data_IF_030666203778
#
_entry.id   IF_030666203778
#
_cell.length_a   1.000
_cell.length_b   1.000
_cell.length_c   1.000
_cell.angle_alpha   90.00
_cell.angle_beta   90.00
_cell.angle_gamma   90.00
#
_symmetry.space_group_name_H-M   'P 1'
#
loop_
_entity.id
_entity.type
_entity.pdbx_description
1 polymer ?
#
# COMPACT_ATOMS: atom_id res chain seq x y z
N UNK A 1 -23.82 8.55 8.71
CA UNK A 1 -23.72 7.57 9.23
C UNK A 1 -21.95 7.55 9.27
N UNK A 2 -21.98 6.81 10.42
CA UNK A 2 -20.33 6.75 10.80
C UNK A 2 -19.91 5.55 9.52
N UNK A 3 -18.71 5.92 8.94
CA UNK A 3 -18.07 5.42 8.25
C UNK A 3 -17.37 3.67 8.34
N UNK A 4 -17.19 2.76 8.01
CA UNK A 4 -17.02 1.46 8.23
C UNK A 4 -15.62 1.58 8.50
N UNK A 5 -15.03 1.95 8.42
CA UNK A 5 -13.21 2.92 8.96
C UNK A 5 -13.42 4.16 10.47
N UNK A 6 -14.40 4.76 10.81
CA UNK A 6 -14.33 5.23 11.69
C UNK A 6 -13.36 5.15 12.96
N UNK A 7 -12.49 5.80 13.26
CA UNK A 7 -11.53 5.38 13.93
C UNK A 7 -9.90 4.86 13.97
N UNK A 8 -10.10 4.61 12.64
CA UNK A 8 -8.91 3.59 12.11
C UNK A 8 -7.57 4.40 11.79
N UNK A 9 -6.29 4.30 11.52
CA UNK A 9 -5.57 4.96 11.34
C UNK A 9 -4.73 4.45 10.20
N UNK A 10 -4.97 5.08 9.35
CA UNK A 10 -3.93 4.19 7.76
C UNK A 10 -3.06 5.07 7.00
N UNK A 11 -2.16 4.69 7.14
CA UNK A 11 -0.66 5.31 5.99
C UNK A 11 -0.69 5.25 4.88
N UNK A 12 -0.80 6.09 3.87
CA UNK A 12 -0.90 5.47 2.63
C UNK A 12 0.66 6.52 2.31
N UNK A 13 1.66 5.22 1.64
CA UNK A 13 2.45 5.49 0.82
C UNK A 13 2.81 6.48 -0.06
N UNK A 14 3.61 7.49 -0.26
CA UNK A 14 3.77 8.03 -1.94
C UNK A 14 4.54 8.66 -2.06
N UNK A 15 5.60 8.45 -3.09
CA UNK A 15 6.55 9.16 -4.23
C UNK A 15 6.67 9.49 -5.83
N UNK A 16 7.38 10.28 -6.20
CA UNK A 16 7.23 10.37 -7.15
C UNK A 16 7.42 9.18 -8.45
N UNK A 17 6.47 9.62 -9.08
CA UNK A 17 5.85 8.16 -10.02
C UNK A 17 5.12 7.52 -9.92
N UNK A 18 3.90 8.04 -8.50
CA UNK A 18 3.16 7.06 -7.79
C UNK A 18 2.01 6.74 -9.05
N UNK A 19 1.29 6.11 -9.11
CA UNK A 19 0.23 5.36 -10.13
C UNK A 19 -1.24 6.53 -9.68
N UNK A 20 -1.15 7.45 -10.39
CA UNK A 20 -2.12 8.26 -10.02
C UNK A 20 -3.52 8.03 -9.57
N UNK A 21 -4.49 7.22 -10.14
CA UNK A 21 -5.67 6.62 -9.61
C UNK A 21 -5.87 5.25 -8.40
N UNK A 22 -4.33 4.54 -8.64
CA UNK A 22 -4.02 3.77 -7.55
C UNK A 22 -3.62 4.67 -6.36
N UNK A 23 -2.97 5.82 -6.24
CA UNK A 23 -2.82 7.04 -5.23
C UNK A 23 -4.38 7.24 -4.76
N UNK A 24 -4.77 8.26 -5.68
CA UNK A 24 -5.86 9.04 -5.38
C UNK A 24 -6.97 8.38 -4.90
N UNK A 25 -7.64 7.07 -5.70
CA UNK A 25 -8.87 6.85 -5.22
C UNK A 25 -9.20 5.81 -4.49
N UNK A 26 -7.55 5.21 -4.05
CA UNK A 26 -7.79 4.66 -2.71
C UNK A 26 -7.67 5.63 -1.80
N UNK A 27 -7.13 6.82 -1.44
CA UNK A 27 -6.91 7.73 -0.74
C UNK A 27 -8.20 8.09 -0.40
N UNK A 28 -9.18 8.85 -1.54
CA UNK A 28 -10.38 9.26 -1.04
C UNK A 28 -11.50 8.12 -1.08
N UNK A 29 -11.43 6.93 -1.25
CA UNK A 29 -12.24 5.63 -0.44
C UNK A 29 -12.16 5.82 0.80
N UNK A 30 -10.59 5.58 1.26
CA UNK A 30 -10.46 4.93 2.76
C UNK A 30 -11.23 6.48 3.26
N UNK A 31 -11.00 7.96 2.58
CA UNK A 31 -11.40 9.06 3.88
C UNK A 31 -13.18 8.79 3.88
N UNK A 32 -13.81 8.43 2.86
CA UNK A 32 -15.00 8.12 2.53
C UNK A 32 -15.44 7.07 3.35
N UNK A 33 -14.95 6.41 3.63
CA UNK A 33 -15.00 5.32 4.49
C UNK A 33 -14.75 5.60 6.31
N UNK A 34 -14.34 6.66 6.37
CA UNK A 34 -14.35 7.36 7.94
C UNK A 34 -12.86 7.21 8.49
N UNK A 35 -11.49 6.47 7.76
CA UNK A 35 -10.10 6.39 8.19
C UNK A 35 -9.58 7.96 8.27
N UNK A 36 -8.81 8.03 9.82
CA UNK A 36 -7.47 9.01 9.55
C UNK A 36 -6.55 8.45 8.78
N UNK A 37 -6.71 9.72 7.50
CA UNK A 37 -5.55 9.11 6.65
C UNK A 37 -4.04 9.59 6.81
N UNK A 38 -2.88 9.53 7.15
CA UNK A 38 -1.66 9.95 6.67
C UNK A 38 -1.32 9.85 5.62
N UNK A 39 -0.93 10.57 4.36
CA UNK A 39 -0.04 10.48 3.47
C UNK A 39 1.21 10.73 3.91
N UNK A 40 2.14 9.48 4.06
CA UNK A 40 3.87 9.46 4.16
C UNK A 40 4.95 9.50 2.69
N UNK A 41 5.86 10.14 2.39
CA UNK A 41 6.78 9.81 1.60
C UNK A 41 8.18 10.18 2.05
N UNK A 42 9.13 9.68 1.45
CA UNK A 42 10.72 10.21 1.78
C UNK A 42 10.83 11.74 1.36
N UNK A 43 9.53 12.36 1.53
CA UNK A 43 9.83 13.81 1.08
C UNK A 43 8.66 14.26 1.19
N UNK A 44 8.10 15.55 1.95
CA UNK A 44 6.78 16.49 2.11
C UNK A 44 6.69 16.89 0.84
N UNK A 45 7.97 17.47 0.06
CA UNK A 45 7.85 18.21 -1.15
C UNK A 45 6.90 17.20 -2.00
N UNK A 46 6.06 18.59 -3.13
CA UNK A 46 5.21 18.22 -4.47
C UNK A 46 5.78 16.88 -5.12
N UNK A 47 5.04 15.75 -5.02
CA UNK A 47 5.43 15.12 -6.24
C UNK A 47 4.69 14.90 -7.38
N UNK A 48 5.20 13.97 -8.53
CA UNK A 48 3.95 14.17 -9.58
C UNK A 48 3.61 12.62 -9.77
N UNK A 49 2.02 12.14 -9.81
CA UNK A 49 2.17 10.57 -10.45
C UNK A 49 2.86 10.47 -12.09
N UNK A 50 2.49 9.23 -12.69
CA UNK A 50 3.20 9.17 -13.38
C UNK A 50 1.93 9.43 -14.72
N UNK A 51 0.99 9.84 -14.56
CA UNK A 51 -0.01 10.34 -15.40
C UNK A 51 -0.62 11.79 -15.38
N UNK A 52 0.46 12.32 -14.52
CA UNK A 52 0.32 14.16 -14.25
C UNK A 52 -0.35 14.63 -12.85
N UNK A 53 -0.86 13.59 -12.03
CA UNK A 53 -1.25 14.50 -10.78
C UNK A 53 -0.37 14.67 -10.04
N UNK A 54 -0.71 15.65 -9.34
CA UNK A 54 0.84 15.77 -8.17
C UNK A 54 -0.10 15.11 -6.50
N UNK A 55 0.91 15.61 -5.93
CA UNK A 55 0.73 14.67 -4.45
C UNK A 55 1.66 15.62 -3.58
N UNK A 56 1.79 15.97 -2.33
CA UNK A 56 2.53 16.14 -1.15
C UNK A 56 1.84 15.21 -0.17
N UNK A 57 3.28 14.67 0.64
CA UNK A 57 3.14 13.92 1.66
C UNK A 57 2.98 15.14 2.85
N UNK A 58 1.85 14.27 4.03
CA UNK A 58 1.36 15.21 5.37
C UNK A 58 3.16 15.56 6.07
N UNK A 59 3.76 14.33 5.98
CA UNK A 59 4.92 14.21 6.86
C UNK A 59 5.80 12.95 6.13
N UNK A 60 7.03 13.01 6.48
CA UNK A 60 7.81 12.08 5.97
C UNK A 60 7.84 10.48 6.77
N UNK A 61 8.11 9.30 5.93
CA UNK A 61 8.49 8.14 6.63
C UNK A 61 8.81 8.28 8.06
N UNK A 62 10.14 8.81 8.30
CA UNK A 62 11.19 9.02 9.22
C UNK A 62 10.17 10.07 10.65
N UNK A 63 9.20 10.68 10.07
CA UNK A 63 8.32 11.14 11.01
C UNK A 63 7.32 10.19 11.88
N UNK A 64 6.51 9.53 10.94
CA UNK A 64 6.13 8.67 11.52
C UNK A 64 6.74 6.88 11.99
N UNK A 65 8.05 7.32 12.25
CA UNK A 65 8.83 5.79 12.58
C UNK A 65 8.45 5.53 14.55
N UNK A 66 7.89 3.88 14.75
CA UNK A 66 7.63 3.77 15.96
C UNK A 66 5.84 4.35 15.83
N UNK A 67 5.14 4.83 14.72
CA UNK A 67 3.53 4.90 15.04
C UNK A 67 2.86 3.93 14.87
N UNK A 68 2.05 3.79 15.60
CA UNK A 68 0.94 2.48 15.04
C UNK A 68 -0.34 2.61 14.07
N UNK A 69 -0.25 2.10 12.83
CA UNK A 69 -1.52 2.13 12.17
C UNK A 69 -2.25 0.90 11.74
N UNK A 70 -3.13 1.03 11.85
CA UNK A 70 -4.25 -0.18 11.66
C UNK A 70 -3.62 -0.70 10.19
N UNK A 71 -3.47 0.15 8.50
CA UNK A 71 -2.87 -0.01 8.30
C UNK A 71 -2.17 0.67 7.45
N UNK A 72 -1.11 0.36 6.45
CA UNK A 72 -0.02 0.47 5.47
C UNK A 72 -0.34 0.27 4.17
N UNK A 73 -0.36 1.21 3.36
CA UNK A 73 -0.99 1.18 1.65
C UNK A 73 0.09 1.41 1.12
N UNK A 74 0.51 0.69 0.17
CA UNK A 74 1.85 0.96 -1.19
C UNK A 74 0.88 0.61 -1.90
N UNK A 75 0.00 2.13 -3.16
CA UNK A 75 -0.27 2.35 -4.58
C UNK A 75 1.40 1.52 -5.55
N UNK A 76 1.56 1.85 -6.51
CA UNK A 76 2.17 1.13 -8.07
C UNK A 76 2.65 2.16 -8.43
N UNK A 77 2.57 2.03 -10.11
CA UNK A 77 3.20 3.40 -10.71
C UNK A 77 5.06 2.92 -10.48
N UNK A 78 5.59 4.25 -10.57
CA UNK A 78 7.21 3.84 -10.37
C UNK A 78 7.41 4.13 -8.98
N UNK A 79 6.84 4.86 -8.13
CA UNK A 79 6.69 5.31 -6.58
C UNK A 79 7.67 4.01 -5.90
N UNK A 80 7.10 2.52 -5.65
CA UNK A 80 7.28 1.16 -5.23
C UNK A 80 8.97 1.41 -5.41
N UNK A 81 9.56 1.22 -6.76
CA UNK A 81 10.96 1.39 -6.86
C UNK A 81 11.75 2.28 -5.87
N UNK A 82 11.23 3.63 -5.88
CA UNK A 82 11.90 4.56 -4.83
C UNK A 82 11.58 4.15 -3.57
N UNK A 83 10.30 3.93 -3.17
CA UNK A 83 9.83 3.83 -1.60
C UNK A 83 10.62 2.40 -1.29
N UNK A 84 10.99 1.71 -2.02
CA UNK A 84 11.76 0.54 -1.36
C UNK A 84 13.32 0.47 -1.29
N UNK A 85 13.63 1.41 -1.92
CA UNK A 85 15.09 2.01 -1.18
C UNK A 85 14.77 2.78 -0.17
N UNK A 86 14.33 2.81 0.53
CA UNK A 86 14.48 3.91 1.79
C UNK A 86 14.20 2.55 3.52
N UNK A 87 15.22 2.54 3.75
CA UNK A 87 14.84 1.82 4.84
C UNK A 87 13.88 1.77 6.23
N UNK A 88 13.38 3.26 6.31
CA UNK A 88 12.15 3.66 7.22
C UNK A 88 10.66 3.31 6.49
N UNK A 89 10.52 2.96 5.11
CA UNK A 89 9.84 2.47 4.28
C UNK A 89 9.68 1.31 4.41
N UNK A 90 10.63 0.50 4.48
CA UNK A 90 10.71 -1.38 4.90
C UNK A 90 10.68 -1.40 6.35
N UNK A 91 10.75 -0.71 7.72
CA UNK A 91 10.95 -0.75 8.73
C UNK A 91 9.65 -0.26 9.04
N UNK A 92 8.51 0.55 8.50
CA UNK A 92 7.55 0.66 8.99
C UNK A 92 6.55 -0.21 8.06
N UNK A 93 6.49 -1.15 6.91
CA UNK A 93 5.72 -2.02 6.44
C UNK A 93 6.25 -3.12 7.02
N UNK A 94 7.49 -3.54 7.51
CA UNK A 94 7.58 -5.14 8.76
C UNK A 94 6.83 -5.10 9.76
N UNK A 95 7.16 -3.66 10.40
CA UNK A 95 6.54 -3.35 11.54
C UNK A 95 5.13 -3.23 11.53
N UNK A 96 4.22 -2.95 10.66
CA UNK A 96 2.50 -3.28 10.00
C UNK A 96 3.20 -4.64 10.46
N UNK A 97 3.27 -5.47 9.51
CA UNK A 97 3.57 -6.72 9.57
C UNK A 97 3.52 -7.48 10.55
N UNK A 98 4.59 -7.43 11.35
CA UNK A 98 4.95 -7.97 12.74
C UNK A 98 3.62 -8.05 13.58
N UNK A 99 3.31 -6.80 13.70
CA UNK A 99 1.84 -6.15 14.51
C UNK A 99 0.76 -6.76 13.90
N UNK A 100 0.27 -7.75 13.12
CA UNK A 100 -0.84 -7.92 12.05
C UNK A 100 -1.34 -7.07 11.52
N UNK A 101 -1.31 -5.98 11.44
CA UNK A 101 -1.70 -4.86 10.68
C UNK A 101 -1.67 -5.15 9.01
N UNK A 102 -2.82 -4.44 8.63
CA UNK A 102 -2.78 -4.52 6.96
C UNK A 102 -1.61 -3.81 6.26
N UNK A 103 -1.13 -4.45 5.59
CA UNK A 103 -0.85 -4.09 4.43
C UNK A 103 -1.42 -4.34 3.19
N UNK A 104 -1.46 -3.26 2.68
CA UNK A 104 -2.17 -3.60 1.16
C UNK A 104 -1.02 -2.74 0.26
N UNK A 105 -1.29 -3.56 -0.55
CA UNK A 105 -0.31 -3.68 -2.10
C UNK A 105 -0.71 -3.57 -3.52
N UNK A 106 -0.72 -2.72 -3.99
CA UNK A 106 -1.23 -2.86 -5.73
C UNK A 106 -0.39 -2.71 -7.21
N UNK A 107 -0.49 -2.96 -7.97
CA UNK A 107 0.35 -3.23 -8.75
C UNK A 107 2.25 -3.49 -8.62
N UNK A 108 2.89 -2.20 -8.82
CA UNK A 108 3.93 -2.35 -8.14
C UNK A 108 4.62 -2.38 -7.08
N UNK A 109 3.16 -2.23 -6.18
CA UNK A 109 3.63 -2.35 -4.59
C UNK A 109 4.02 -3.09 -4.06
N UNK A 110 3.97 -4.45 -4.45
CA UNK A 110 4.66 -5.53 -3.78
C UNK A 110 6.06 -5.46 -4.02
N UNK A 111 6.65 -4.75 -4.74
CA UNK A 111 8.28 -4.49 -4.70
C UNK A 111 8.66 -3.87 -3.23
N UNK A 112 7.55 -3.14 -2.88
CA UNK A 112 7.93 -2.61 -1.16
C UNK A 112 8.07 -3.61 -0.10
N UNK A 113 7.04 -4.87 -0.49
CA UNK A 113 6.36 -5.75 0.42
C UNK A 113 7.76 -6.78 0.42
N UNK A 114 8.25 -6.98 -0.67
CA UNK A 114 9.27 -8.33 -1.18
C UNK A 114 10.75 -7.83 -0.51
N UNK A 115 10.74 -6.33 -0.76
CA UNK A 115 12.20 -5.36 -0.05
C UNK A 115 11.74 -5.43 1.32
N UNK A 116 10.65 -5.57 2.19
CA UNK A 116 10.56 -5.63 3.93
C UNK A 116 10.64 -7.03 4.19
N UNK A 117 10.61 -7.74 3.19
CA UNK A 117 10.65 -9.47 3.43
C UNK A 117 9.21 -10.03 4.24
N UNK A 118 8.27 -9.10 4.00
CA UNK A 118 7.08 -9.73 4.23
C UNK A 118 5.98 -10.89 3.49
N UNK A 119 6.79 -10.92 2.25
CA UNK A 119 6.11 -11.88 1.27
C UNK A 119 5.75 -13.34 1.13
N UNK A 120 7.27 -13.90 1.97
CA UNK A 120 7.32 -14.96 1.23
C UNK A 120 6.01 -16.05 2.25
N UNK A 121 6.04 -17.24 1.43
CA UNK A 121 4.42 -18.15 2.57
C UNK A 121 3.53 -17.46 1.95
N UNK A 122 3.37 -16.55 1.29
CA UNK A 122 1.79 -15.91 1.14
C UNK A 122 1.41 -15.82 -0.40
N UNK A 123 0.45 -16.11 -0.34
CA UNK A 123 -0.02 -15.50 -2.25
C UNK A 123 0.22 -14.15 -2.30
N UNK A 124 -0.04 -14.21 -3.92
CA UNK A 124 0.37 -12.82 -3.95
C UNK A 124 -0.27 -12.48 -5.47
N UNK A 125 -0.56 -11.26 -5.56
CA UNK A 125 -0.71 -10.87 -7.05
C UNK A 125 -0.07 -9.37 -7.65
N UNK A 126 0.06 -9.04 -8.47
CA UNK A 126 0.35 -7.56 -9.05
C UNK A 126 0.33 -7.23 -10.61
N UNK A 127 1.16 -6.36 -10.99
CA UNK A 127 1.43 -5.89 -11.97
C UNK A 127 2.24 -7.37 -12.83
N UNK A 128 2.34 -7.77 -14.04
CA UNK A 128 2.98 -8.78 -14.16
C UNK A 128 4.43 -8.60 -14.17
N UNK A 129 5.22 -7.30 -14.19
CA UNK A 129 6.29 -6.92 -14.49
C UNK A 129 7.04 -7.15 -13.25
N UNK A 130 6.11 -7.46 -12.14
CA UNK A 130 7.05 -7.77 -10.70
C UNK A 130 6.95 -9.32 -10.48
N UNK A 131 5.87 -10.00 -10.96
CA UNK A 131 5.82 -11.56 -10.89
C UNK A 131 6.74 -12.19 -10.31
N UNK A 132 7.82 -12.28 -11.20
CA UNK A 132 9.17 -12.91 -10.90
C UNK A 132 10.08 -12.47 -9.77
N UNK A 133 9.51 -10.94 -9.40
CA UNK A 133 10.52 -10.45 -8.04
C UNK A 133 9.63 -11.50 -7.15
N UNK A 134 8.72 -11.32 -6.98
CA UNK A 134 7.45 -11.82 -5.56
C UNK A 134 8.09 -13.24 -5.63
N UNK A 135 8.07 -13.98 -6.98
CA UNK A 135 8.22 -15.31 -6.36
C UNK A 135 9.62 -15.69 -5.96
N UNK A 136 10.33 -15.19 -6.72
CA UNK A 136 12.21 -15.25 -6.15
C UNK A 136 11.81 -15.01 -4.04
N UNK A 137 11.20 -13.92 -4.43
CA UNK A 137 11.07 -13.51 -2.62
C UNK A 137 10.18 -14.52 -1.82
N UNK A 138 9.79 -15.90 -2.37
CA UNK A 138 9.15 -16.63 -1.61
C UNK A 138 7.61 -16.43 -1.49
N UNK A 139 6.63 -16.11 -2.24
CA UNK A 139 5.47 -15.53 -2.53
C UNK A 139 5.27 -16.90 -3.96
N UNK A 140 3.69 -17.32 -3.61
CA UNK A 140 2.85 -17.76 -4.82
C UNK A 140 2.06 -16.79 -5.33
N UNK A 141 2.57 -17.15 -6.81
CA UNK A 141 1.76 -15.83 -7.26
C UNK A 141 0.31 -16.62 -7.98
N UNK A 142 -0.42 -15.63 -7.98
CA UNK A 142 -2.17 -15.56 -8.14
C UNK A 142 -2.26 -14.62 -9.14
N UNK A 143 -3.24 -15.13 -10.52
CA UNK A 143 -3.52 -13.90 -10.96
C UNK A 143 -5.45 -13.56 -10.62
N UNK A 144 -5.67 -13.13 -9.72
CA UNK A 144 -6.81 -12.55 -8.87
C UNK A 144 -7.15 -10.77 -9.29
N UNK A 145 -8.07 -10.47 -9.23
CA UNK A 145 -8.33 -8.80 -9.25
C UNK A 145 -7.53 -8.21 -8.45
N UNK A 146 -7.70 -8.67 -6.91
CA UNK A 146 -8.14 -8.41 -5.51
C UNK A 146 -7.98 -10.01 -4.38
N UNK A 147 -7.39 -10.08 -3.63
CA UNK A 147 -7.92 -10.43 -2.60
C UNK A 147 -6.90 -10.30 -1.23
N UNK A 148 -7.08 -10.85 0.03
CA UNK A 148 -6.61 -10.49 0.99
C UNK A 148 -5.99 -12.23 1.31
N UNK A 149 -4.75 -12.20 1.83
CA UNK A 149 -4.01 -13.41 2.30
C UNK A 149 -3.29 -13.35 4.08
N UNK A 150 -4.11 -13.54 4.64
CA UNK A 150 -3.66 -13.30 5.95
C UNK A 150 -3.79 -12.10 6.64
N UNK A 151 -3.02 -10.96 6.66
CA UNK A 151 -3.04 -9.41 7.09
C UNK A 151 -2.40 -8.74 5.90
N UNK A 152 -1.75 -9.46 4.49
CA UNK A 152 -1.47 -8.53 3.09
C UNK A 152 -2.81 -8.39 2.29
N UNK A 153 -3.05 -7.42 1.44
CA UNK A 153 -4.28 -7.46 0.72
C UNK A 153 -3.65 -7.00 -0.08
N UNK A 154 -4.11 -7.60 -1.46
CA UNK A 154 -3.19 -7.66 -3.11
C UNK A 154 -4.44 -7.03 -3.89
N UNK A 155 -3.91 -6.35 -4.81
CA UNK A 155 -4.75 -5.82 -5.83
C UNK A 155 -3.43 -5.73 -7.30
N UNK A 156 -3.99 -6.33 -8.30
CA UNK A 156 -3.43 -6.27 -9.79
C UNK A 156 -2.81 -5.27 -10.44
N UNK A 157 -3.90 -4.43 -11.08
CA UNK A 157 -3.52 -3.27 -11.67
C UNK A 157 -4.70 -1.92 -11.45
N UNK A 158 -4.34 -0.90 -12.38
CA UNK A 158 -5.55 0.02 -12.35
C UNK A 158 -6.77 -0.44 -12.45
N UNK A 159 -7.83 -1.35 -13.29
CA UNK A 159 -8.60 -1.90 -13.49
C UNK A 159 -9.26 -2.22 -12.83
N UNK A 160 -8.96 -2.64 -11.94
CA UNK A 160 -8.91 -3.75 -10.34
C UNK A 160 -9.37 -2.72 -8.89
N UNK A 161 -8.80 -1.93 -9.50
CA UNK A 161 -9.04 -0.53 -7.67
C UNK A 161 -10.21 -0.75 -7.56
N UNK A 162 -11.67 -0.75 -8.40
CA UNK A 162 -13.04 -1.06 -7.24
C UNK A 162 -13.32 -2.50 -6.78
N UNK A 163 -12.96 -4.07 -6.81
CA UNK A 163 -12.13 -4.81 -6.05
C UNK A 163 -10.97 -4.29 -5.04
N UNK A 164 -10.37 -4.06 -5.43
CA UNK A 164 -9.09 -3.54 -4.65
C UNK A 164 -9.66 -2.70 -3.14
N UNK A 165 -10.31 -1.82 -3.72
CA UNK A 165 -10.48 -0.71 -2.65
C UNK A 165 -11.91 -1.45 -1.39
N UNK A 166 -12.42 -2.39 -2.12
CA UNK A 166 -13.79 -3.06 -1.52
C UNK A 166 -13.12 -4.47 -0.46
N UNK A 167 -11.98 -4.92 -0.91
CA UNK A 167 -10.77 -6.24 -0.19
C UNK A 167 -10.49 -5.25 1.21
N UNK A 168 -9.78 -3.99 0.54
CA UNK A 168 -9.29 -3.52 1.37
C UNK A 168 -9.81 -2.70 2.78
N UNK A 169 -10.98 -2.56 2.58
CA UNK A 169 -11.93 -1.84 3.11
C UNK A 169 -12.27 -2.76 4.11
N UNK A 170 -12.88 -3.75 3.46
CA UNK A 170 -13.05 -4.99 4.34
C UNK A 170 -12.29 -5.59 5.66
N UNK A 171 -10.90 -5.55 4.68
CA UNK A 171 -9.53 -6.02 5.81
C UNK A 171 -9.21 -5.19 7.31
N UNK A 172 -9.48 -3.94 6.25
CA UNK A 172 -9.03 -2.97 7.74
C UNK A 172 -10.08 -2.82 8.80
N UNK A 173 -11.71 -2.99 7.73
CA UNK A 173 -12.89 -3.12 9.49
C UNK A 173 -12.57 -4.07 10.15
N UNK A 174 -11.98 -5.27 9.73
CA UNK A 174 -12.27 -6.45 10.57
C UNK A 174 -10.51 -7.03 11.37
N UNK A 175 -9.50 -6.37 10.49
CA UNK A 175 -8.53 -6.35 11.36
C UNK A 175 -8.58 -4.91 12.87
#
# INVERSE_FOLDING_TARGET
>A
MAGRLEGKRVVVLVAEGFEDLEFWVTVMRLREEGADVTIAGPTTAEVRGKNALTAAADVTVDDVSGEVFDAVVVPGGWAPDKLRRSQAVKDLVRGADDRGAIVGMICHGGWVGASAGIVAGHRATGSTGIMDDLVHAGATWVDEPAFRDGNLVWGRVVEDIPAWCAVLVDAIEQG
#
